data_IF_781229572920
#
_entry.id   IF_781229572920
#
_cell.length_a   1.000
_cell.length_b   1.000
_cell.length_c   1.000
_cell.angle_alpha   90.00
_cell.angle_beta   90.00
_cell.angle_gamma   90.00
#
_symmetry.space_group_name_H-M   'P 1'
#
loop_
_entity.id
_entity.type
_entity.pdbx_description
1 polymer ?
#
# COMPACT_ATOMS: atom_id res chain seq x y z
N UNK A 1 13.39 11.51 9.42
CA UNK A 1 13.49 10.73 7.88
C UNK A 1 12.52 11.17 6.64
N UNK A 2 12.67 11.07 5.61
CA UNK A 2 11.72 11.39 4.52
C UNK A 2 10.92 10.29 4.09
N UNK A 3 9.49 10.44 4.24
CA UNK A 3 9.01 8.67 4.11
C UNK A 3 7.97 9.28 3.00
N UNK A 4 7.27 8.35 1.95
CA UNK A 4 6.68 8.52 0.96
C UNK A 4 5.68 7.23 1.49
N UNK A 5 4.38 7.81 1.65
CA UNK A 5 3.46 6.56 1.48
C UNK A 5 2.35 7.08 -0.25
N UNK A 6 2.15 5.99 -0.58
CA UNK A 6 1.80 5.97 -2.42
C UNK A 6 1.15 4.54 -2.58
N UNK A 7 0.39 4.84 -3.65
CA UNK A 7 -0.14 3.44 -4.14
C UNK A 7 -1.86 3.90 -3.45
N UNK A 8 -2.48 3.30 -3.11
CA UNK A 8 -4.16 2.92 -2.46
C UNK A 8 -3.62 3.49 -1.12
N UNK A 9 -4.00 4.83 -0.59
CA UNK A 9 -3.49 5.07 0.47
C UNK A 9 -5.09 6.22 1.49
N UNK A 10 -5.88 5.19 0.64
CA UNK A 10 -7.33 5.95 1.11
C UNK A 10 -8.11 5.55 2.56
N UNK A 11 -7.05 4.38 2.90
CA UNK A 11 -7.20 3.99 4.52
C UNK A 11 -5.81 4.22 5.46
N UNK A 12 -5.09 5.19 4.63
CA UNK A 12 -4.11 5.71 5.28
C UNK A 12 -4.70 7.02 6.47
N UNK A 13 -4.97 7.10 7.68
CA UNK A 13 -5.47 7.90 8.39
C UNK A 13 -3.89 8.96 9.48
N UNK A 14 -4.26 9.64 9.46
CA UNK A 14 -3.38 10.60 10.37
C UNK A 14 -2.74 10.02 11.41
N UNK A 15 -3.68 9.19 12.40
CA UNK A 15 -3.45 8.51 13.48
C UNK A 15 -2.49 7.20 13.17
N UNK A 16 -2.64 6.26 12.07
CA UNK A 16 -2.14 5.68 11.36
C UNK A 16 -0.78 6.02 11.08
N UNK A 17 -0.66 7.30 10.57
CA UNK A 17 0.75 7.76 10.63
C UNK A 17 1.53 8.10 11.90
N UNK A 18 1.29 8.80 12.71
CA UNK A 18 1.52 8.37 13.99
C UNK A 18 2.08 7.69 14.60
N UNK A 19 1.80 6.46 14.40
CA UNK A 19 1.62 5.42 15.00
C UNK A 19 3.42 4.28 14.47
N UNK A 20 3.26 4.43 12.80
CA UNK A 20 3.94 4.47 11.80
C UNK A 20 5.64 5.05 12.12
N UNK A 21 5.15 6.38 12.06
CA UNK A 21 5.98 7.39 11.35
C UNK A 21 6.54 8.44 12.51
N UNK A 22 6.35 8.41 14.13
CA UNK A 22 5.95 9.19 14.96
C UNK A 22 6.61 10.73 15.07
N UNK A 23 8.01 10.53 14.35
CA UNK A 23 8.92 11.42 14.26
C UNK A 23 9.76 12.23 12.92
N UNK A 24 9.33 11.12 11.80
CA UNK A 24 9.35 11.40 9.94
C UNK A 24 8.26 12.44 9.88
N UNK A 25 9.23 13.15 8.74
CA UNK A 25 8.02 13.71 7.77
C UNK A 25 8.03 13.00 6.69
N UNK A 26 6.41 13.08 6.79
CA UNK A 26 5.46 12.09 6.08
C UNK A 26 4.83 12.66 4.68
N UNK A 27 5.05 12.01 3.30
CA UNK A 27 4.45 12.75 2.43
C UNK A 27 3.61 11.54 1.83
N UNK A 28 2.12 11.96 1.79
CA UNK A 28 1.52 10.72 1.41
C UNK A 28 0.57 11.42 0.15
N UNK A 29 0.79 10.41 -0.74
CA UNK A 29 0.00 10.63 -2.58
C UNK A 29 -1.21 10.17 -1.93
N UNK A 30 -2.49 10.90 -1.73
CA UNK A 30 -3.92 10.50 -2.39
C UNK A 30 -4.42 11.53 -2.80
N UNK A 31 -6.05 11.15 -3.31
CA UNK A 31 -6.97 11.46 -4.19
C UNK A 31 -7.57 12.96 -3.78
N UNK A 32 -7.27 12.45 -2.55
CA UNK A 32 -8.55 13.86 -1.53
C UNK A 32 -7.60 14.18 -0.14
N UNK A 33 -7.48 15.52 -0.73
CA UNK A 33 -6.80 16.31 0.54
C UNK A 33 -7.17 16.10 1.80
N UNK A 34 -6.50 15.96 2.73
CA UNK A 34 -7.12 16.04 4.33
C UNK A 34 -6.60 16.90 4.99
N UNK A 35 -6.84 17.43 6.08
CA UNK A 35 -6.02 18.12 7.18
C UNK A 35 -5.63 17.55 8.02
N UNK A 36 -4.00 17.56 7.64
CA UNK A 36 -2.75 16.56 8.32
C UNK A 36 -2.33 17.41 9.54
N UNK A 37 -1.11 17.38 10.79
CA UNK A 37 -0.05 17.59 11.11
C UNK A 37 0.86 18.58 10.55
N UNK A 38 1.36 19.45 10.91
CA UNK A 38 2.36 20.12 9.74
C UNK A 38 3.47 19.22 9.13
N UNK A 39 4.25 17.94 9.86
CA UNK A 39 4.99 17.39 9.46
C UNK A 39 4.18 15.95 8.64
N UNK A 40 3.14 15.85 8.11
CA UNK A 40 2.41 15.12 7.15
C UNK A 40 1.80 16.20 6.27
N UNK A 41 2.34 15.57 5.16
CA UNK A 41 1.91 16.78 3.64
C UNK A 41 1.21 15.48 3.01
N UNK A 42 -0.01 16.30 2.67
CA UNK A 42 -0.83 14.91 1.31
C UNK A 42 -0.75 16.04 0.12
N UNK A 43 -0.72 15.33 -1.05
CA UNK A 43 -0.42 15.66 -2.17
C UNK A 43 -1.44 15.14 -3.53
N UNK A 44 -2.06 15.66 -4.25
CA UNK A 44 -3.14 15.22 -4.86
C UNK A 44 -2.59 14.81 -6.25
N UNK A 45 -2.25 13.70 -6.49
CA UNK A 45 -1.65 13.26 -7.83
C UNK A 45 -3.33 13.65 -9.12
N UNK A 46 -3.23 14.48 -10.08
CA UNK A 46 -4.12 14.66 -10.55
C UNK A 46 -3.73 14.19 -12.31
N UNK A 47 -2.43 13.17 -11.96
CA UNK A 47 -2.17 12.46 -13.43
C UNK A 47 -0.90 11.37 -12.57
N UNK A 48 -1.08 10.08 -13.36
CA UNK A 48 -0.02 8.96 -12.97
C UNK A 48 0.92 9.51 -13.51
N UNK A 49 1.62 10.73 -13.79
CA UNK A 49 3.02 11.18 -14.34
C UNK A 49 3.41 11.98 -13.03
N UNK A 50 2.54 12.48 -12.86
CA UNK A 50 2.93 13.51 -11.58
C UNK A 50 4.18 12.62 -10.92
N UNK A 51 3.60 11.52 -10.04
CA UNK A 51 4.27 10.81 -9.12
C UNK A 51 5.91 10.52 -9.50
N UNK A 52 5.67 10.50 -10.67
CA UNK A 52 7.53 9.71 -11.16
C UNK A 52 8.25 11.56 -10.74
N UNK A 53 7.48 12.77 -11.39
CA UNK A 53 8.12 14.06 -10.93
C UNK A 53 8.03 14.37 -9.94
N UNK A 54 7.38 13.91 -8.66
CA UNK A 54 7.06 14.28 -7.36
C UNK A 54 8.83 13.34 -6.88
N UNK A 55 8.84 12.18 -6.79
CA UNK A 55 10.22 11.63 -6.70
C UNK A 55 11.25 11.69 -7.04
N UNK A 56 11.26 12.10 -8.03
CA UNK A 56 12.73 12.89 -8.52
C UNK A 56 13.03 14.32 -8.33
N UNK A 57 11.80 15.06 -7.80
CA UNK A 57 12.05 16.37 -6.71
C UNK A 57 12.26 16.09 -5.05
N UNK A 58 12.15 15.04 -4.95
CA UNK A 58 12.27 14.55 -3.44
C UNK A 58 13.30 13.09 -3.32
N UNK A 59 14.21 13.30 -1.96
CA UNK A 59 14.78 12.42 -1.56
C UNK A 59 14.15 11.40 -0.96
N UNK A 60 13.64 10.54 -0.59
CA UNK A 60 12.69 9.67 0.00
C UNK A 60 13.59 8.21 0.78
N UNK A 61 13.94 8.45 1.96
CA UNK A 61 15.00 7.51 2.66
C UNK A 61 13.81 6.08 2.72
N UNK A 62 12.55 6.24 2.77
CA UNK A 62 11.62 4.98 2.94
C UNK A 62 10.58 5.18 1.99
N UNK A 63 9.83 4.61 1.44
CA UNK A 63 9.18 4.00 0.63
C UNK A 63 7.93 3.08 0.85
N UNK A 64 6.80 3.49 1.32
CA UNK A 64 5.28 2.59 1.26
C UNK A 64 4.48 2.67 0.64
N UNK A 65 4.24 1.00 -0.54
CA UNK A 65 4.05 1.10 -1.52
C UNK A 65 2.18 0.74 -1.24
N UNK A 66 1.03 0.86 -1.11
CA UNK A 66 0.11 0.67 -0.87
C UNK A 66 -0.67 -0.14 -2.15
N UNK A 67 -0.64 -1.05 -2.51
CA UNK A 67 -0.79 -2.19 -3.59
C UNK A 67 -2.65 -1.50 -4.07
N UNK A 68 -2.88 -1.25 -5.20
CA UNK A 68 -4.82 -1.20 -5.21
C UNK A 68 -5.08 -2.26 -5.20
N UNK A 69 -4.86 -3.67 -5.10
CA UNK A 69 -4.99 -4.70 -4.56
C UNK A 69 -5.56 -5.36 -3.47
N UNK A 70 -5.39 -4.48 -2.26
CA UNK A 70 -5.91 -4.12 -0.94
C UNK A 70 -6.85 -3.84 -0.29
N UNK A 71 -7.85 -3.16 -1.67
CA UNK A 71 -9.40 -2.73 -1.73
C UNK A 71 -10.05 -3.51 -3.06
N UNK A 72 -11.03 -4.45 -2.71
CA UNK A 72 -11.86 -5.05 -3.41
C UNK A 72 -12.52 -4.25 -4.78
N UNK A 73 -12.65 -3.01 -4.61
CA UNK A 73 -13.13 -1.83 -5.37
C UNK A 73 -12.09 -0.71 -6.16
N UNK A 74 -10.95 -0.51 -5.72
CA UNK A 74 -9.97 0.15 -6.70
C UNK A 74 -9.80 -0.03 -8.09
N UNK A 75 -9.40 1.41 -8.57
CA UNK A 75 -9.51 1.18 -10.18
C UNK A 75 -8.24 0.88 -10.30
N UNK A 76 -7.84 -0.82 -10.93
CA UNK A 76 -6.71 -1.24 -11.05
C UNK A 76 -5.80 -1.03 -12.18
N UNK A 77 -6.39 -0.31 -13.63
CA UNK A 77 -5.92 0.21 -14.44
C UNK A 77 -4.33 1.64 -14.04
N UNK A 78 -3.82 0.70 -14.51
CA UNK A 78 -2.08 1.61 -14.11
C UNK A 78 -1.14 1.56 -12.94
N UNK A 79 -1.99 0.59 -11.99
CA UNK A 79 -0.86 0.36 -10.66
C UNK A 79 0.47 0.20 -11.46
N UNK A 80 0.76 -0.95 -12.37
CA UNK A 80 1.79 -1.38 -12.40
C UNK A 80 2.52 -0.04 -13.37
N UNK A 81 2.25 0.61 -13.92
CA UNK A 81 2.97 1.91 -14.59
C UNK A 81 3.39 2.90 -13.18
N UNK A 82 2.58 3.32 -12.70
CA UNK A 82 2.58 3.96 -11.35
C UNK A 82 4.01 3.24 -10.25
N UNK A 83 3.84 1.99 -9.93
CA UNK A 83 4.39 1.31 -9.33
C UNK A 83 6.19 1.61 -10.58
N UNK A 84 6.20 1.44 -11.27
CA UNK A 84 7.72 1.20 -12.77
C UNK A 84 8.20 2.77 -12.46
N UNK A 85 7.50 3.87 -12.28
CA UNK A 85 7.66 5.27 -12.01
C UNK A 85 8.06 5.32 -10.73
N UNK A 86 7.33 4.96 -9.77
CA UNK A 86 7.86 5.07 -8.38
C UNK A 86 9.34 4.20 -8.25
N UNK A 87 9.85 2.85 -8.46
CA UNK A 87 10.70 2.19 -8.91
C UNK A 87 11.85 3.17 -9.71
N UNK A 88 11.46 3.51 -10.87
CA UNK A 88 12.59 3.94 -11.69
C UNK A 88 13.04 5.32 -11.01
N UNK A 89 12.55 6.14 -10.81
CA UNK A 89 13.12 7.74 -10.24
C UNK A 89 13.57 7.11 -8.88
N UNK A 90 13.76 6.05 -8.15
CA UNK A 90 14.23 5.94 -7.17
C UNK A 90 15.49 4.97 -7.50
N UNK A 91 16.04 4.27 -8.54
CA UNK A 91 16.76 3.10 -9.17
C UNK A 91 17.93 3.78 -8.96
N UNK A 92 18.79 4.85 -8.59
CA UNK A 92 20.02 5.13 -8.46
C UNK A 92 19.85 5.86 -6.88
N UNK A 93 19.13 5.54 -6.06
CA UNK A 93 18.99 5.54 -4.58
C UNK A 93 18.64 4.68 -3.86
N UNK A 94 20.08 5.03 -2.44
CA UNK A 94 19.85 3.74 -1.65
C UNK A 94 18.74 3.68 -0.46
N UNK A 95 17.26 4.19 -1.31
CA UNK A 95 16.26 3.75 -0.84
C UNK A 95 15.66 2.71 -0.17
N UNK A 96 14.75 2.72 0.76
CA UNK A 96 13.81 1.32 1.04
C UNK A 96 12.86 1.35 0.32
N UNK A 97 12.09 0.13 0.04
CA UNK A 97 10.66 0.38 -0.47
C UNK A 97 9.97 -1.24 0.17
N UNK A 98 9.24 -1.17 0.40
CA UNK A 98 8.35 -1.48 1.23
C UNK A 98 6.80 -1.85 0.06
N UNK A 99 6.70 -2.67 -0.58
CA UNK A 99 5.67 -2.98 -1.03
C UNK A 99 4.52 -3.69 -0.24
N UNK A 100 3.62 -3.13 -0.32
CA UNK A 100 2.48 -4.17 0.38
C UNK A 100 1.24 -4.55 -0.55
N UNK A 101 1.33 -5.97 -0.47
CA UNK A 101 0.67 -6.65 -1.62
C UNK A 101 -0.80 -6.82 -1.06
N UNK A 102 -1.81 -7.06 -2.17
CA UNK A 102 -2.92 -7.77 -0.83
C UNK A 102 -2.90 -9.75 -1.09
N UNK A 103 -4.02 -9.84 -0.75
CA UNK A 103 -3.69 -11.12 -0.46
C UNK A 103 -4.47 -12.27 -1.65
N UNK A 104 -4.92 -11.42 -2.90
CA UNK A 104 -5.00 -11.84 -4.13
C UNK A 104 -3.88 -12.02 -4.76
N UNK A 105 -2.95 -11.67 -4.65
CA UNK A 105 -1.75 -12.51 -5.31
C UNK A 105 -1.53 -13.92 -4.80
N UNK A 106 -1.65 -14.49 -3.46
CA UNK A 106 -1.60 -15.76 -3.02
C UNK A 106 -2.54 -16.20 -2.84
N UNK A 107 -3.67 -16.27 -3.14
CA UNK A 107 -5.47 -16.87 -3.00
C UNK A 107 -5.31 -17.32 -4.41
N UNK A 108 -5.18 -16.65 -5.30
CA UNK A 108 -6.36 -17.19 -6.81
C UNK A 108 -5.37 -16.96 -7.80
N UNK A 109 -4.70 -18.24 -7.90
CA UNK A 109 -3.48 -17.87 -9.11
C UNK A 109 -4.04 -17.35 -10.73
N UNK A 110 -5.19 -18.01 -10.96
CA UNK A 110 -5.42 -17.86 -12.16
C UNK A 110 -6.07 -16.53 -12.18
N UNK A 111 -7.02 -15.70 -11.75
CA UNK A 111 -7.88 -14.48 -12.04
C UNK A 111 -6.96 -13.60 -12.49
N UNK A 112 -7.80 -12.25 -13.46
CA UNK A 112 -6.35 -11.00 -14.22
C UNK A 112 -6.14 -10.54 -12.82
N UNK A 113 -7.05 -10.19 -11.77
CA UNK A 113 -6.29 -9.53 -11.33
C UNK A 113 -4.56 -10.22 -9.83
N UNK A 114 -4.67 -11.40 -10.16
CA UNK A 114 -3.69 -12.43 -9.40
C UNK A 114 -2.41 -12.13 -10.12
N UNK A 115 -2.76 -12.03 -11.93
CA UNK A 115 -1.66 -12.04 -12.62
C UNK A 115 -1.28 -10.35 -12.21
N UNK A 116 -1.43 -9.47 -12.62
CA UNK A 116 -1.04 -8.25 -12.36
C UNK A 116 -0.21 -8.32 -10.86
N UNK A 117 -0.58 -8.85 -9.84
CA UNK A 117 -0.18 -8.55 -8.52
C UNK A 117 1.18 -9.38 -8.53
N UNK A 118 1.53 -10.59 -9.25
CA UNK A 118 2.35 -11.20 -9.52
C UNK A 118 3.53 -10.33 -10.72
N UNK A 119 2.93 -9.73 -11.46
CA UNK A 119 3.87 -8.92 -12.45
C UNK A 119 4.27 -7.63 -11.68
N UNK A 120 3.46 -7.06 -10.56
CA UNK A 120 4.01 -5.50 -9.62
C UNK A 120 4.75 -6.27 -8.98
N UNK A 121 4.92 -7.69 -8.17
CA UNK A 121 6.32 -8.42 -7.44
C UNK A 121 7.30 -8.35 -8.31
N UNK A 122 7.18 -9.26 -9.43
CA UNK A 122 8.28 -9.42 -10.59
C UNK A 122 9.14 -8.50 -11.04
N UNK A 123 8.12 -7.32 -11.02
CA UNK A 123 8.95 -5.99 -11.23
C UNK A 123 9.38 -5.51 -10.16
N UNK A 124 9.06 -5.61 -8.64
CA UNK A 124 10.12 -5.11 -7.78
C UNK A 124 11.39 -5.93 -7.17
N UNK A 125 11.37 -7.44 -7.58
CA UNK A 125 12.50 -8.18 -7.76
C UNK A 125 12.99 -8.01 -8.67
N UNK A 126 13.17 -7.76 -9.88
CA UNK A 126 13.99 -6.77 -10.62
C UNK A 126 14.45 -5.80 -10.77
N UNK A 127 13.79 -5.06 -9.99
CA UNK A 127 14.43 -3.73 -9.09
C UNK A 127 15.21 -4.05 -8.24
N UNK A 128 15.23 -5.16 -7.31
CA UNK A 128 15.70 -5.06 -6.60
C UNK A 128 17.01 -5.62 -6.61
N UNK A 129 17.10 -6.36 -7.96
CA UNK A 129 18.56 -7.02 -8.24
C UNK A 129 19.45 -5.88 -9.36
N UNK A 130 18.38 -4.75 -9.77
CA UNK A 130 19.09 -4.38 -10.82
C UNK A 130 19.68 -2.94 -10.85
N UNK A 131 18.94 -2.51 -9.04
CA UNK A 131 19.01 -0.77 -8.80
C UNK A 131 19.69 -0.81 -7.70
N UNK A 132 19.83 0.49 -6.86
CA UNK A 132 20.36 0.60 -5.51
C UNK A 132 19.29 0.55 -4.51
N UNK A 133 17.97 0.84 -4.97
CA UNK A 133 16.76 0.20 -3.74
C UNK A 133 16.30 -1.00 -3.36
N UNK A 134 16.55 -1.00 -2.22
CA UNK A 134 16.23 -2.08 -1.22
C UNK A 134 14.86 -2.05 -0.77
N UNK A 135 14.41 -3.37 -1.63
CA UNK A 135 12.73 -3.77 -1.78
C UNK A 135 12.39 -4.95 -0.99
N UNK A 136 11.19 -4.74 0.00
CA UNK A 136 10.96 -5.76 -0.08
C UNK A 136 9.36 -6.12 0.08
N UNK A 137 8.82 -7.31 -0.05
CA UNK A 137 7.09 -7.72 -0.63
C UNK A 137 6.91 -8.34 0.54
N UNK A 138 5.31 -7.44 1.31
CA UNK A 138 4.73 -7.96 2.04
C UNK A 138 3.56 -8.31 1.77
N UNK A 139 3.10 -9.49 2.16
CA UNK A 139 1.93 -10.01 1.85
C UNK A 139 0.84 -10.00 3.00
N UNK A 140 -0.01 -8.82 2.56
CA UNK A 140 -1.28 -8.88 3.95
C UNK A 140 -2.52 -9.85 3.66
N UNK A 141 -3.09 -10.18 4.68
CA UNK A 141 -4.25 -10.89 4.65
C UNK A 141 -4.57 -9.45 4.19
N UNK A 142 -6.57 -9.93 4.45
CA UNK A 142 -7.72 -8.97 4.40
C UNK A 142 -7.75 -7.99 5.05
N UNK A 143 -7.41 -6.40 4.80
CA UNK A 143 -7.50 -5.50 6.10
C UNK A 143 -8.72 -5.24 6.14
N UNK A 144 -9.30 -4.77 7.38
CA UNK A 144 -10.08 -3.88 7.82
C UNK A 144 -9.95 -3.31 9.14
N UNK A 145 -10.85 -2.40 8.86
CA UNK A 145 -10.70 -0.46 10.13
C UNK A 145 -11.73 0.10 9.71
N UNK A 146 -11.22 1.44 9.55
CA UNK A 146 -11.55 2.33 9.20
C UNK A 146 -10.69 3.27 8.14
N UNK A 147 -11.45 3.98 7.69
CA UNK A 147 -10.54 5.22 5.78
C UNK A 147 -10.26 6.37 7.29
N UNK A 148 -9.59 7.12 6.06
CA UNK A 148 -9.87 8.37 7.25
C UNK A 148 -10.78 9.58 7.12
N UNK A 149 -11.96 9.07 6.59
CA UNK A 149 -13.60 9.71 7.24
C UNK A 149 -13.94 9.26 7.75
N UNK A 150 -13.62 7.91 8.97
CA UNK A 150 -13.73 6.88 9.40
C UNK A 150 -15.05 5.99 9.01
N UNK A 151 -15.04 5.81 7.78
CA UNK A 151 -16.00 5.02 7.08
C UNK A 151 -15.08 3.33 7.32
N UNK A 152 -15.80 2.30 7.17
CA UNK A 152 -15.18 1.17 7.16
C UNK A 152 -14.57 0.53 6.21
N UNK A 153 -13.62 -0.13 5.88
CA UNK A 153 -12.46 -0.69 4.74
C UNK A 153 -12.35 -2.06 4.98
N UNK A 154 -12.49 -2.35 3.70
CA UNK A 154 -11.82 -3.99 3.60
C UNK A 154 -13.35 -4.88 4.07
N UNK A 155 -12.70 -6.14 4.55
CA UNK A 155 -13.81 -6.71 5.48
C UNK A 155 -15.04 -5.94 6.17
N UNK A 156 -14.87 -4.80 6.96
CA UNK A 156 -15.73 -4.48 7.84
C UNK A 156 -16.73 -3.64 6.78
N UNK A 157 -16.67 -3.24 5.12
CA UNK A 157 -17.64 -2.72 4.34
C UNK A 157 -18.24 -3.96 4.67
N UNK A 158 -18.32 -5.47 4.42
CA UNK A 158 -19.33 -6.63 4.47
C UNK A 158 -19.83 -6.77 5.41
N UNK A 159 -19.49 -6.01 6.70
CA UNK A 159 -20.35 -6.33 7.84
C UNK A 159 -21.33 -4.75 8.40
N UNK A 160 -21.16 -3.50 7.85
CA UNK A 160 -21.28 -2.73 7.61
C UNK A 160 -22.84 -2.52 6.66
N UNK A 161 -22.88 -2.88 5.55
CA UNK A 161 -23.19 -2.89 4.73
C UNK A 161 -24.94 -4.07 4.51
N UNK A 162 -25.88 -3.77 5.48
CA UNK A 162 -27.24 -3.98 5.41
C UNK A 162 -28.44 -3.12 5.36
N UNK A 163 -28.65 -2.33 4.27
CA UNK A 163 -29.84 -2.28 3.74
C UNK A 163 -31.07 -2.85 3.19
N UNK A 164 -30.67 -3.70 2.83
CA UNK A 164 -31.48 -4.78 2.48
C UNK A 164 -31.63 -6.50 3.30
N UNK A 165 -30.63 -6.51 4.19
CA UNK A 165 -31.50 -7.84 5.21
C UNK A 165 -30.69 -8.92 4.78
N UNK A 166 -30.05 -8.86 3.97
CA UNK A 166 -29.70 -10.76 3.69
C UNK A 166 -28.03 -10.73 2.77
N UNK A 167 -27.45 -11.68 3.87
CA UNK A 167 -25.85 -11.34 3.02
C UNK A 167 -26.07 -12.84 2.17
N UNK A 168 -25.83 -12.83 1.10
CA UNK A 168 -26.09 -13.92 0.54
C UNK A 168 -24.11 -14.51 0.24
N UNK A 169 -23.68 -15.39 1.29
CA UNK A 169 -22.56 -15.68 0.96
C UNK A 169 -22.42 -17.40 0.32
N UNK A 170 -21.79 -17.15 -1.18
CA UNK A 170 -21.57 -18.19 -1.61
C UNK A 170 -20.63 -19.70 -0.26
N UNK A 171 -21.19 -20.79 -1.00
CA UNK A 171 -20.75 -21.70 0.42
C UNK A 171 -18.92 -21.87 0.23
N UNK A 172 -18.42 -21.42 -1.09
CA UNK A 172 -16.79 -21.05 -0.67
C UNK A 172 -16.54 -19.96 0.06
N UNK A 173 -17.00 -19.02 0.79
CA UNK A 173 -16.91 -17.84 1.44
C UNK A 173 -16.85 -18.69 2.77
N UNK A 174 -16.91 -19.71 2.98
CA UNK A 174 -16.73 -20.37 4.46
C UNK A 174 -15.15 -20.79 4.92
N UNK A 175 -14.46 -20.46 3.89
CA UNK A 175 -13.15 -20.94 3.86
C UNK A 175 -12.43 -19.87 5.55
N UNK A 176 -12.13 -19.87 6.01
CA UNK A 176 -11.34 -18.84 7.50
C UNK A 176 -10.81 -17.73 6.53
N UNK A 177 -10.67 -17.05 6.80
CA UNK A 177 -10.00 -15.98 6.24
C UNK A 177 -9.14 -14.60 7.28
N UNK A 178 -8.19 -15.39 6.64
CA UNK A 178 -6.75 -14.07 8.07
C UNK A 178 -7.33 -12.56 7.54
N UNK A 179 -7.20 -11.91 8.76
CA UNK A 179 -7.77 -10.74 8.54
C UNK A 179 -6.52 -9.81 9.29
N UNK A 180 -6.12 -8.74 8.88
CA UNK A 180 -5.17 -7.57 9.90
C UNK A 180 -5.89 -6.49 10.43
N UNK A 181 -6.03 -5.63 10.97
CA UNK A 181 -6.38 -4.55 11.77
C UNK A 181 -5.13 -3.21 11.03
N UNK A 182 -6.04 -2.41 10.79
CA UNK A 182 -4.80 -1.31 10.04
C UNK A 182 -4.55 -0.79 10.98
N UNK A 183 -4.79 -0.75 12.52
CA UNK A 183 -3.58 -0.23 13.99
C UNK A 183 -2.62 -1.40 13.53
N UNK A 184 -2.83 -2.59 13.70
CA UNK A 184 -1.48 -3.54 13.85
C UNK A 184 -0.69 -3.61 12.64
N UNK A 185 -1.20 -3.07 11.60
CA UNK A 185 -0.29 -3.22 9.92
C UNK A 185 0.41 -1.89 10.20
N UNK A 186 0.10 -0.68 11.13
CA UNK A 186 1.13 0.13 11.29
C UNK A 186 2.64 -0.24 12.46
N UNK A 187 2.20 -1.10 13.57
CA UNK A 187 3.02 -1.33 14.03
C UNK A 187 4.17 -2.62 13.21
N UNK A 188 3.50 -3.34 12.27
CA UNK A 188 3.76 -3.91 11.07
C UNK A 188 4.63 -3.07 10.62
N UNK A 189 4.45 -2.40 10.53
CA UNK A 189 5.45 -1.22 9.22
C UNK A 189 6.56 -1.06 9.80
N UNK A 190 6.15 -0.46 10.71
CA UNK A 190 7.30 -0.13 11.86
C UNK A 190 8.66 -0.95 11.84
N UNK A 191 8.01 -2.10 12.48
CA UNK A 191 8.98 -3.08 12.90
C UNK A 191 9.93 -3.75 11.21
N UNK A 192 8.97 -3.63 10.15
CA UNK A 192 9.99 -4.03 9.19
C UNK A 192 10.95 -3.16 8.69
N UNK A 193 10.76 -1.82 8.69
CA UNK A 193 11.66 -0.88 8.85
C UNK A 193 13.23 -0.72 9.54
N UNK A 194 12.84 -0.94 11.23
CA UNK A 194 13.50 -1.34 11.91
C UNK A 194 14.26 -2.61 12.64
N UNK A 195 13.82 -3.80 11.78
CA UNK A 195 14.49 -4.76 11.04
C UNK A 195 14.91 -5.37 9.57
N UNK A 196 14.79 -4.00 8.91
CA UNK A 196 15.42 -4.23 7.67
C UNK A 196 16.79 -4.64 7.44
N UNK A 197 16.52 -5.93 6.23
CA UNK A 197 17.24 -6.01 5.87
C UNK A 197 18.20 -6.16 4.81
N UNK A 198 19.18 -6.09 3.66
CA UNK A 198 19.73 -5.75 2.30
C UNK A 198 19.26 -6.88 1.78
N UNK A 199 18.63 -8.29 2.19
CA UNK A 199 18.26 -9.32 1.29
C UNK A 199 16.78 -9.32 0.78
N UNK A 200 17.02 -9.35 -0.51
CA UNK A 200 15.15 -9.97 -0.84
C UNK A 200 14.43 -11.03 -0.14
N UNK A 201 13.77 -10.53 0.02
CA UNK A 201 12.49 -11.29 1.19
C UNK A 201 10.94 -11.39 0.49
N UNK A 202 10.67 -12.22 0.71
CA UNK A 202 8.95 -11.84 -0.04
C UNK A 202 8.27 -12.94 1.29
#
# INVERSE_FOLDING_TARGET
MEILLTGNTCFVTPAWVEMAFPEDHVLITCARGQPHPPRIRTITLDSKERIGQLVDSYEFDRIVYFSEYLTPHSEQEGELDRLRRVLQANRERPSQLLYLAGPEAVLTPFIGKSVLAQAAEALCRHYAETSRVQIKVLHLPYLYGTDCTGAPVGIAQLLTCPKSGELHFEEQALAPVAALCMEDLSELVLRVFDNWTPEWET
#
